data_IF_800886583597
#
_entry.id   IF_800886583597
#
_cell.length_a   1.000
_cell.length_b   1.000
_cell.length_c   1.000
_cell.angle_alpha   90.00
_cell.angle_beta   90.00
_cell.angle_gamma   90.00
#
_symmetry.space_group_name_H-M   'P 1'
#
loop_
_entity.id
_entity.type
_entity.pdbx_description
1 polymer ?
#
# COMPACT_ATOMS: atom_id res chain seq x y z
N UNK A 1 -22.16 13.85 -4.56
CA UNK A 1 -21.81 12.44 -3.98
C UNK A 1 -20.52 12.23 -5.46
N UNK A 2 -20.87 11.71 -6.21
CA UNK A 2 -19.86 11.12 -7.02
C UNK A 2 -18.50 12.32 -7.53
N UNK A 3 -19.13 14.03 -7.93
CA UNK A 3 -18.14 14.32 -7.93
C UNK A 3 -16.91 14.83 -6.65
N UNK A 4 -17.90 14.91 -5.07
CA UNK A 4 -17.01 14.86 -4.32
C UNK A 4 -16.10 14.11 -3.82
N UNK A 5 -16.38 12.92 -4.10
CA UNK A 5 -15.35 11.80 -4.62
C UNK A 5 -14.42 11.91 -5.41
N UNK A 6 -14.30 12.10 -6.47
CA UNK A 6 -13.38 12.77 -7.88
C UNK A 6 -12.46 13.86 -7.21
N UNK A 7 -13.20 14.78 -6.53
CA UNK A 7 -12.56 16.15 -5.83
C UNK A 7 -11.62 15.27 -4.77
N UNK A 8 -11.86 14.49 -4.12
CA UNK A 8 -11.09 13.75 -3.05
C UNK A 8 -10.08 12.89 -3.29
N UNK A 9 -10.37 12.13 -4.84
CA UNK A 9 -9.32 11.52 -5.21
C UNK A 9 -8.13 12.38 -5.48
N UNK A 10 -8.76 13.61 -6.58
CA UNK A 10 -7.79 14.72 -7.22
C UNK A 10 -6.69 15.16 -6.34
N UNK A 11 -7.37 15.32 -4.58
CA UNK A 11 -6.57 16.12 -3.65
C UNK A 11 -5.41 15.19 -3.04
N UNK A 12 -5.94 13.99 -3.27
CA UNK A 12 -4.81 12.91 -2.57
C UNK A 12 -4.15 11.86 -3.19
N UNK A 13 -3.98 12.20 -4.77
CA UNK A 13 -3.22 11.64 -5.58
C UNK A 13 -2.01 11.81 -4.93
N UNK A 14 -1.37 10.33 -4.55
CA UNK A 14 0.03 9.88 -3.82
C UNK A 14 1.09 10.56 -5.03
N UNK A 15 1.26 10.30 -6.02
CA UNK A 15 2.81 10.06 -7.18
C UNK A 15 2.06 10.35 -8.08
N UNK A 16 2.07 11.65 -8.90
CA UNK A 16 2.05 11.69 -10.39
C UNK A 16 2.96 12.64 -11.30
N UNK A 17 2.61 12.21 -12.49
CA UNK A 17 3.96 13.23 -12.87
C UNK A 17 3.83 14.71 -13.14
N UNK A 18 4.43 15.71 -12.82
CA UNK A 18 4.22 17.25 -13.04
C UNK A 18 3.88 17.37 -14.88
N UNK A 19 3.00 18.37 -14.68
CA UNK A 19 2.18 18.67 -16.10
C UNK A 19 3.38 18.75 -17.11
N UNK A 20 4.63 19.25 -16.96
CA UNK A 20 5.55 18.99 -17.73
C UNK A 20 6.58 18.03 -18.25
N UNK A 21 6.43 17.15 -17.40
CA UNK A 21 6.44 15.27 -16.99
C UNK A 21 8.18 15.31 -17.05
N UNK A 22 8.49 16.54 -16.38
CA UNK A 22 9.68 16.66 -15.85
C UNK A 22 10.15 16.75 -14.16
N UNK A 23 9.28 16.00 -13.52
CA UNK A 23 9.14 15.86 -12.09
C UNK A 23 8.11 14.79 -11.65
N UNK A 24 8.39 14.24 -10.45
CA UNK A 24 7.41 13.46 -9.67
C UNK A 24 6.66 14.65 -9.08
N UNK A 25 5.31 14.80 -8.32
CA UNK A 25 4.79 15.48 -7.77
C UNK A 25 3.98 14.26 -6.57
N UNK A 26 4.71 14.44 -5.56
CA UNK A 26 4.03 13.22 -4.67
C UNK A 26 3.48 14.35 -3.63
N UNK A 27 2.67 13.56 -2.63
CA UNK A 27 2.65 14.38 -1.47
C UNK A 27 3.06 13.63 -0.37
N UNK A 28 3.97 14.78 0.33
CA UNK A 28 4.69 14.52 1.73
C UNK A 28 4.15 13.73 2.75
N UNK A 29 4.32 12.32 2.56
CA UNK A 29 3.27 11.58 3.87
C UNK A 29 3.75 12.10 5.40
N UNK A 30 5.09 12.57 5.13
CA UNK A 30 5.32 12.43 6.93
C UNK A 30 4.63 13.63 7.61
N UNK A 31 4.27 14.89 6.92
CA UNK A 31 3.66 15.61 6.98
C UNK A 31 2.44 15.80 7.64
N UNK A 32 1.43 14.39 7.36
CA UNK A 32 0.17 13.93 7.55
C UNK A 32 -0.20 13.59 9.41
N UNK A 33 -0.90 14.21 9.54
CA UNK A 33 -2.01 14.64 9.08
C UNK A 33 -1.86 16.34 8.80
N UNK A 34 -1.23 16.72 9.81
CA UNK A 34 -1.31 18.12 10.67
C UNK A 34 -1.24 18.95 8.64
N UNK A 35 -0.51 18.78 7.85
CA UNK A 35 0.16 19.57 6.89
C UNK A 35 0.15 18.43 5.60
N UNK A 36 -1.22 19.09 4.56
CA UNK A 36 -0.91 18.20 3.29
C UNK A 36 -0.25 19.87 2.23
N UNK A 37 1.14 19.12 2.01
CA UNK A 37 1.91 19.24 1.38
C UNK A 37 2.41 18.89 0.55
N UNK A 38 2.38 19.18 -1.30
CA UNK A 38 2.64 18.28 -2.03
C UNK A 38 4.47 19.23 -2.84
N UNK A 39 5.31 18.34 -2.79
CA UNK A 39 6.41 18.02 -3.29
C UNK A 39 6.75 17.72 -4.60
N UNK A 40 7.82 18.43 -5.49
CA UNK A 40 8.53 18.12 -6.82
C UNK A 40 9.79 17.41 -6.62
N UNK A 41 10.16 16.37 -7.02
CA UNK A 41 11.13 15.56 -7.30
C UNK A 41 11.60 15.41 -8.64
N UNK A 42 12.99 15.89 -9.07
CA UNK A 42 13.29 15.95 -10.24
C UNK A 42 14.64 15.15 -10.71
N UNK A 43 15.34 14.83 -9.13
CA UNK A 43 17.00 14.34 -9.56
C UNK A 43 16.51 12.84 -8.60
N UNK A 44 17.70 11.88 -9.19
CA UNK A 44 17.52 10.01 -8.27
C UNK A 44 17.71 10.75 -6.78
N UNK A 45 18.27 11.29 -6.39
CA UNK A 45 18.58 11.89 -5.07
C UNK A 45 17.23 12.49 -4.52
N UNK A 46 16.70 13.24 -4.81
CA UNK A 46 15.37 13.56 -4.16
C UNK A 46 14.21 12.38 -4.19
N UNK A 47 14.69 11.59 -5.10
CA UNK A 47 13.40 10.35 -5.68
C UNK A 47 14.08 9.25 -4.58
N UNK A 48 15.09 9.46 -4.17
CA UNK A 48 15.70 7.92 -3.11
C UNK A 48 15.50 8.36 -1.46
N UNK A 49 15.45 9.99 -1.92
CA UNK A 49 15.17 10.47 -0.07
C UNK A 49 13.87 10.17 -0.20
N UNK A 50 13.00 10.59 -0.94
CA UNK A 50 11.32 10.57 -0.77
C UNK A 50 11.21 9.13 -0.68
N UNK A 51 11.49 8.12 -0.82
CA UNK A 51 11.71 6.49 -0.47
C UNK A 51 12.01 6.23 0.85
N UNK A 52 13.10 6.78 1.07
CA UNK A 52 13.99 5.92 2.09
C UNK A 52 13.30 7.19 3.15
N UNK A 53 12.74 8.29 3.62
CA UNK A 53 12.08 8.43 4.44
C UNK A 53 10.85 8.65 4.54
N UNK A 54 10.17 7.89 3.76
CA UNK A 54 8.74 7.25 3.86
C UNK A 54 7.73 8.95 3.50
N UNK A 55 8.53 10.02 2.71
CA UNK A 55 7.45 10.59 1.96
C UNK A 55 6.43 10.19 1.22
N UNK A 56 6.53 9.18 -0.03
CA UNK A 56 6.01 7.70 -0.58
C UNK A 56 6.37 6.76 0.30
N UNK A 57 5.17 5.78 0.55
CA UNK A 57 5.56 4.78 1.44
C UNK A 57 4.06 3.99 0.55
N UNK A 58 4.23 2.78 1.42
CA UNK A 58 3.21 1.94 0.64
C UNK A 58 3.87 1.07 -0.64
N UNK A 59 3.62 -0.47 -0.55
CA UNK A 59 4.54 -1.16 -2.00
C UNK A 59 3.90 -0.63 -3.19
N UNK A 60 2.58 -0.44 -3.79
CA UNK A 60 2.62 -0.07 -4.60
C UNK A 60 2.68 1.48 -5.23
N UNK A 61 2.39 2.36 -4.36
CA UNK A 61 2.75 3.55 -4.66
C UNK A 61 4.43 4.00 -4.79
N UNK A 62 5.23 3.24 -3.89
CA UNK A 62 6.58 2.92 -4.04
C UNK A 62 7.04 2.59 -5.18
N UNK A 63 6.31 1.63 -6.16
CA UNK A 63 6.43 0.59 -7.47
C UNK A 63 6.48 2.31 -8.58
N UNK A 64 5.08 2.22 -8.41
CA UNK A 64 4.71 3.65 -9.26
C UNK A 64 5.51 5.28 -9.04
N UNK A 65 5.95 5.04 -7.85
CA UNK A 65 7.38 6.83 -7.55
C UNK A 65 8.41 6.26 -8.14
N UNK A 66 8.89 4.79 -8.10
CA UNK A 66 10.50 4.32 -8.34
C UNK A 66 10.31 4.15 -10.48
N UNK A 67 8.98 3.51 -10.96
CA UNK A 67 8.98 3.57 -12.26
C UNK A 67 8.69 5.39 -12.65
N UNK A 68 8.02 6.59 -12.52
CA UNK A 68 8.07 7.74 -12.74
C UNK A 68 9.38 8.07 -12.62
N UNK A 69 10.39 8.33 -11.38
CA UNK A 69 11.88 8.08 -11.16
C UNK A 69 12.65 7.89 -11.93
N UNK A 70 12.50 6.73 -12.78
CA UNK A 70 13.43 6.25 -13.48
C UNK A 70 13.21 6.92 -14.93
N UNK A 71 12.09 6.95 -15.43
CA UNK A 71 11.47 7.57 -16.53
C UNK A 71 11.88 9.07 -16.46
N UNK A 72 12.05 10.33 -15.59
CA UNK A 72 12.15 11.65 -15.35
C UNK A 72 14.11 11.50 -15.40
N UNK A 73 14.65 10.97 -14.28
CA UNK A 73 15.75 10.92 -14.58
C UNK A 73 16.40 10.01 -16.08
N UNK A 74 15.80 9.67 -16.41
CA UNK A 74 16.51 8.87 -17.66
C UNK A 74 16.28 9.87 -19.05
N UNK A 75 15.40 10.95 -18.95
CA UNK A 75 15.15 11.71 -19.73
C UNK A 75 16.45 12.66 -19.90
N UNK A 76 16.92 12.97 -18.76
CA UNK A 76 18.26 13.67 -18.62
C UNK A 76 19.37 13.26 -19.14
N UNK A 77 19.35 12.29 -19.68
CA UNK A 77 20.46 11.15 -19.76
C UNK A 77 21.14 11.67 -21.52
N UNK A 78 22.51 12.39 -21.51
CA UNK A 78 23.09 12.25 -22.25
C UNK A 78 23.97 11.21 -23.11
N UNK A 79 23.58 10.93 -23.85
CA UNK A 79 24.28 9.20 -24.42
C UNK A 79 24.04 9.51 -25.99
N UNK A 80 25.51 9.23 -26.80
CA UNK A 80 26.09 9.34 -28.49
C UNK A 80 25.15 7.66 -29.26
N UNK A 81 25.10 6.74 -28.18
CA UNK A 81 24.42 5.65 -28.52
C UNK A 81 23.33 4.80 -27.10
N UNK A 82 22.79 3.87 -27.42
CA UNK A 82 22.23 3.15 -27.03
C UNK A 82 22.87 2.39 -25.41
N UNK A 83 23.99 2.14 -26.07
CA UNK A 83 25.07 1.38 -24.86
C UNK A 83 25.41 2.17 -23.59
N UNK A 84 25.82 3.48 -23.93
CA UNK A 84 26.03 4.19 -23.07
C UNK A 84 24.82 5.41 -22.60
N UNK A 85 23.64 4.89 -22.74
CA UNK A 85 22.18 5.02 -22.41
C UNK A 85 22.05 4.33 -21.19
N UNK A 86 22.04 2.95 -21.51
CA UNK A 86 21.64 1.81 -20.73
C UNK A 86 22.42 1.41 -20.18
N UNK A 87 24.15 1.87 -19.96
CA UNK A 87 24.73 1.72 -18.48
C UNK A 87 24.50 2.54 -17.71
N UNK A 88 24.28 3.98 -17.89
CA UNK A 88 23.54 5.31 -17.35
C UNK A 88 22.05 5.20 -16.64
N UNK A 89 21.43 4.49 -17.53
CA UNK A 89 20.34 3.68 -16.95
C UNK A 89 20.18 2.95 -15.69
N UNK A 90 20.90 1.78 -16.06
CA UNK A 90 21.23 0.73 -14.95
C UNK A 90 21.84 1.58 -13.52
N UNK A 91 22.98 2.32 -13.66
CA UNK A 91 23.12 3.33 -12.64
C UNK A 91 21.80 3.82 -11.91
N UNK A 92 21.43 4.41 -12.65
CA UNK A 92 19.85 5.14 -11.55
C UNK A 92 19.25 3.41 -11.16
N UNK A 93 18.82 2.89 -12.03
CA UNK A 93 18.32 1.71 -11.42
C UNK A 93 18.76 1.36 -10.25
N UNK A 94 19.84 0.80 -10.05
CA UNK A 94 20.83 0.48 -8.69
C UNK A 94 20.44 1.33 -7.69
N UNK A 95 20.90 2.95 -7.69
CA UNK A 95 20.56 3.27 -7.35
C UNK A 95 19.23 3.39 -6.23
N UNK A 96 18.60 3.51 -7.14
CA UNK A 96 16.95 4.35 -6.74
C UNK A 96 16.26 2.74 -6.12
N UNK A 97 16.92 1.64 -6.68
CA UNK A 97 16.50 0.12 -5.98
C UNK A 97 17.64 0.06 -4.51
N UNK A 98 18.21 1.00 -3.75
CA UNK A 98 19.32 0.95 -2.68
C UNK A 98 18.51 1.48 -1.73
N UNK A 99 17.32 2.27 -2.17
CA UNK A 99 16.58 3.43 -1.08
C UNK A 99 15.61 2.36 0.06
N UNK A 100 15.34 0.77 -0.55
CA UNK A 100 14.77 0.00 0.26
C UNK A 100 14.60 -1.09 -0.51
N UNK A 101 15.91 -1.73 0.36
CA UNK A 101 16.52 -3.09 -0.39
C UNK A 101 15.36 -4.56 0.14
N UNK A 102 14.68 -4.35 0.75
CA UNK A 102 13.66 -4.98 0.98
C UNK A 102 12.09 -5.08 0.04
N UNK A 103 12.18 -3.95 -0.69
CA UNK A 103 10.43 -3.68 -1.14
C UNK A 103 10.47 -4.19 -2.38
N UNK A 104 9.83 -5.50 -2.75
CA UNK A 104 9.61 -6.26 -3.71
C UNK A 104 9.00 -5.45 -4.85
N UNK A 105 7.84 -4.30 -4.51
CA UNK A 105 7.59 -3.56 -5.81
C UNK A 105 8.18 -2.74 -6.24
N UNK A 106 9.34 -2.31 -5.42
CA UNK A 106 10.54 -1.15 -5.81
C UNK A 106 11.07 -2.02 -7.48
N UNK A 107 11.33 -3.20 -6.42
CA UNK A 107 12.35 -4.11 -7.77
C UNK A 107 11.43 -4.50 -9.08
N UNK A 108 10.72 -4.65 -8.54
CA UNK A 108 9.62 -5.08 -9.73
C UNK A 108 9.69 -3.93 -11.03
N UNK A 109 8.57 -2.93 -10.09
CA UNK A 109 8.79 -1.47 -11.18
C UNK A 109 10.16 -1.19 -11.99
N UNK A 110 11.41 -1.23 -11.28
CA UNK A 110 12.62 -0.89 -11.99
C UNK A 110 13.27 -1.52 -13.23
N UNK A 111 12.73 -3.15 -12.56
CA UNK A 111 13.10 -3.78 -13.75
C UNK A 111 12.02 -4.32 -14.59
N UNK A 112 10.54 -3.98 -14.44
CA UNK A 112 9.93 -3.63 -15.95
C UNK A 112 10.29 -2.24 -16.54
N UNK A 113 10.54 -1.59 -16.39
CA UNK A 113 11.50 -0.24 -16.25
C UNK A 113 12.60 -0.57 -17.31
N UNK A 114 13.47 -1.18 -16.94
CA UNK A 114 14.83 -1.36 -17.43
C UNK A 114 14.14 -2.70 -18.94
N UNK A 115 14.13 -3.83 -18.38
CA UNK A 115 13.21 -4.55 -19.88
C UNK A 115 12.35 -3.83 -21.14
N UNK A 116 11.55 -2.60 -20.53
CA UNK A 116 11.45 -1.60 -21.51
C UNK A 116 12.46 -1.34 -22.30
N UNK A 117 13.06 -0.36 -21.92
CA UNK A 117 14.40 0.58 -22.29
C UNK A 117 15.11 -1.30 -23.40
N UNK A 118 15.20 -1.89 -22.87
CA UNK A 118 16.27 -3.13 -23.44
C UNK A 118 14.98 -3.36 -25.18
N UNK A 119 13.90 -3.48 -24.26
CA UNK A 119 12.71 -3.62 -26.28
C UNK A 119 12.63 -2.87 -26.99
N UNK A 120 13.46 -1.77 -26.64
CA UNK A 120 13.52 -0.53 -27.48
C UNK A 120 14.62 -0.78 -28.18
N UNK A 121 15.48 -1.16 -27.62
CA UNK A 121 17.07 -0.61 -27.93
C UNK A 121 17.39 -0.55 -29.20
N UNK A 122 16.74 -1.04 -30.06
CA UNK A 122 17.08 -0.92 -32.05
C UNK A 122 16.56 0.68 -32.55
N UNK A 123 15.71 1.16 -31.77
CA UNK A 123 15.22 2.72 -31.98
C UNK A 123 15.96 3.79 -31.48
N UNK A 124 15.86 4.98 -32.15
CA UNK A 124 16.27 6.35 -31.31
C UNK A 124 16.41 6.29 -29.88
N UNK A 125 16.85 7.44 -29.13
CA UNK A 125 17.08 7.64 -27.94
C UNK A 125 15.61 8.09 -27.28
N UNK A 126 15.25 9.13 -27.86
CA UNK A 126 13.86 9.78 -27.73
C UNK A 126 12.81 8.75 -27.73
N UNK A 127 13.37 7.74 -28.81
CA UNK A 127 11.83 6.66 -28.52
C UNK A 127 11.89 6.08 -27.26
N UNK A 128 13.35 5.88 -27.03
CA UNK A 128 13.48 5.27 -25.99
C UNK A 128 12.62 5.53 -24.61
N UNK A 129 13.45 7.07 -24.02
CA UNK A 129 12.93 7.41 -23.38
C UNK A 129 11.42 7.87 -23.71
N UNK A 130 10.56 8.30 -24.13
CA UNK A 130 9.28 8.39 -24.59
C UNK A 130 8.62 6.78 -24.26
N UNK A 131 8.82 5.82 -24.48
CA UNK A 131 8.48 4.36 -24.07
C UNK A 131 8.76 4.02 -22.59
N UNK A 132 9.57 4.97 -22.11
CA UNK A 132 9.66 4.58 -20.72
C UNK A 132 9.07 5.76 -19.75
N UNK A 133 8.29 6.85 -20.12
CA UNK A 133 7.40 7.41 -19.89
C UNK A 133 6.02 6.48 -19.96
N UNK A 134 5.64 5.87 -21.34
CA UNK A 134 4.70 5.23 -21.34
C UNK A 134 4.39 3.94 -20.79
N UNK A 135 5.34 3.28 -20.17
CA UNK A 135 5.42 2.14 -19.00
C UNK A 135 5.09 2.57 -17.79
N UNK A 136 5.79 3.60 -17.29
CA UNK A 136 5.77 4.40 -16.22
C UNK A 136 4.03 4.78 -15.67
N UNK A 137 3.04 5.42 -16.84
CA UNK A 137 1.91 5.61 -17.06
C UNK A 137 1.17 4.22 -16.98
N UNK A 138 1.45 3.03 -18.07
CA UNK A 138 1.21 1.50 -18.07
C UNK A 138 1.01 1.21 -16.40
N UNK A 139 2.25 1.57 -15.57
CA UNK A 139 2.26 0.80 -14.01
C UNK A 139 1.26 1.56 -13.23
N UNK A 140 1.22 2.32 -13.12
CA UNK A 140 0.42 3.51 -12.64
C UNK A 140 -1.17 3.24 -13.11
N UNK A 141 -1.68 2.76 -14.00
CA UNK A 141 -3.15 2.63 -14.73
C UNK A 141 -3.11 1.00 -14.00
N UNK A 142 -2.20 -0.01 -14.49
CA UNK A 142 -2.45 -1.50 -13.75
C UNK A 142 -3.14 -1.15 -12.54
N UNK A 143 -1.93 -0.47 -11.35
CA UNK A 143 -2.61 -0.82 -10.21
C UNK A 143 -3.77 0.11 -9.64
N UNK A 144 -4.27 1.14 -10.42
CA UNK A 144 -5.48 2.08 -10.32
C UNK A 144 -6.73 0.62 -10.62
N UNK A 145 -6.45 -0.40 -11.64
CA UNK A 145 -7.40 -1.06 -11.83
C UNK A 145 -7.40 -2.79 -11.42
N UNK A 146 -6.07 -2.66 -10.39
CA UNK A 146 -6.08 -3.79 -9.32
C UNK A 146 -6.34 -3.44 -8.56
N UNK A 147 -6.56 -2.07 -7.81
CA UNK A 147 -7.06 -1.85 -6.80
C UNK A 147 -8.59 -1.59 -6.85
N UNK A 148 -9.10 -1.17 -8.07
CA UNK A 148 -10.62 -1.22 -8.09
C UNK A 148 -11.14 -2.74 -8.04
N UNK A 149 -10.30 -3.69 -8.92
CA UNK A 149 -10.79 -4.59 -8.64
C UNK A 149 -10.71 -5.20 -7.31
N UNK A 150 -9.83 -5.01 -6.47
CA UNK A 150 -9.96 -5.03 -5.42
C UNK A 150 -11.06 -4.82 -4.21
N UNK A 151 -11.18 -3.79 -4.77
CA UNK A 151 -12.61 -3.03 -4.09
C UNK A 151 -14.09 -3.78 -4.39
N UNK A 152 -14.26 -4.21 -5.64
CA UNK A 152 -15.26 -4.26 -6.40
C UNK A 152 -15.71 -5.57 -5.82
N UNK A 153 -14.85 -6.32 -5.84
CA UNK A 153 -15.19 -8.26 -4.73
C UNK A 153 -14.81 -7.66 -3.12
N UNK A 154 -14.24 -7.15 -2.46
CA UNK A 154 -14.34 -6.42 -1.52
C UNK A 154 -15.93 -5.87 -0.75
N UNK A 155 -16.40 -5.49 -1.99
CA UNK A 155 -17.82 -4.61 -2.05
C UNK A 155 -18.88 -5.45 -1.78
N UNK A 156 -18.87 -6.67 -3.05
CA UNK A 156 -19.32 -7.36 -2.91
C UNK A 156 -20.05 -8.43 -1.64
N UNK A 157 -18.51 -8.37 -0.72
CA UNK A 157 -18.76 -9.15 0.80
C UNK A 157 -19.45 -7.94 1.94
N UNK A 158 -18.95 -6.62 1.16
CA UNK A 158 -20.28 -5.61 2.60
C UNK A 158 -21.62 -5.83 2.05
N UNK A 159 -21.81 -6.01 0.81
CA UNK A 159 -23.02 -5.98 0.31
C UNK A 159 -23.64 -7.05 1.23
N UNK A 160 -22.59 -8.50 1.21
CA UNK A 160 -24.06 -9.57 2.10
C UNK A 160 -24.20 -9.49 3.71
N UNK A 161 -23.42 -8.47 4.06
CA UNK A 161 -23.17 -8.52 5.50
C UNK A 161 -23.80 -7.14 6.13
N UNK A 162 -24.25 -6.02 5.18
CA UNK A 162 -24.84 -4.89 4.85
C UNK A 162 -26.44 -5.57 5.61
N UNK A 163 -26.74 -4.49 6.84
CA UNK A 163 -28.41 -4.87 7.25
C UNK A 163 -29.48 -3.46 7.00
N UNK A 164 -30.26 -3.84 6.65
CA UNK A 164 -31.09 -2.57 6.33
C UNK A 164 -30.88 -1.65 7.43
N UNK A 165 -30.84 -0.23 7.23
CA UNK A 165 -30.99 0.45 8.47
C UNK A 165 -30.14 0.93 9.39
N UNK A 166 -29.00 -0.23 9.35
CA UNK A 166 -27.89 -0.09 10.22
C UNK A 166 -26.10 0.11 9.63
N UNK A 167 -25.55 0.81 10.00
CA UNK A 167 -24.38 0.95 9.30
C UNK A 167 -23.59 -0.05 9.80
N UNK A 168 -22.72 -0.84 8.40
CA UNK A 168 -21.85 -2.02 8.66
C UNK A 168 -20.51 -1.42 9.57
N UNK A 169 -19.62 -2.25 10.62
CA UNK A 169 -18.81 -1.85 11.05
C UNK A 169 -17.31 -2.71 10.27
N UNK A 170 -16.55 -1.88 10.00
CA UNK A 170 -15.57 -2.61 9.02
C UNK A 170 -13.93 -1.83 9.97
N UNK A 171 -13.42 -2.91 10.71
CA UNK A 171 -12.21 -2.86 11.12
C UNK A 171 -11.02 -2.85 10.19
N UNK A 172 -9.78 -1.88 10.48
CA UNK A 172 -8.89 -1.72 9.11
C UNK A 172 -7.26 -1.65 10.06
N UNK A 173 -6.61 -1.97 10.05
CA UNK A 173 -4.90 -1.40 10.49
C UNK A 173 -4.20 -0.97 9.53
N UNK A 174 -3.19 -0.06 10.16
CA UNK A 174 -1.85 0.10 8.73
C UNK A 174 -2.57 0.91 8.06
N UNK A 175 -2.21 1.42 7.06
CA UNK A 175 -2.77 2.02 5.71
C UNK A 175 -2.11 1.76 4.95
N UNK A 176 -3.39 0.85 4.27
CA UNK A 176 -3.53 0.01 2.78
C UNK A 176 -4.47 1.04 2.15
N UNK A 177 -4.43 2.37 2.05
CA UNK A 177 -5.58 3.32 1.48
C UNK A 177 -5.01 3.76 0.09
N UNK A 178 -5.38 4.59 -0.67
CA UNK A 178 -5.50 5.29 -1.50
C UNK A 178 -3.59 5.82 -1.05
N UNK A 179 -3.30 7.06 -0.39
CA UNK A 179 -1.79 6.83 0.24
C UNK A 179 -0.75 6.21 0.07
N UNK A 180 -1.30 4.42 -0.16
CA UNK A 180 -0.64 3.38 -0.08
C UNK A 180 -0.21 3.07 -1.56
N UNK A 181 -1.07 3.54 -3.12
CA UNK A 181 -1.35 3.30 -3.76
C UNK A 181 -1.67 4.42 -4.99
N UNK A 182 -1.86 4.38 -6.03
CA UNK A 182 -2.26 5.18 -7.31
C UNK A 182 -3.46 5.73 -7.38
N UNK A 183 -4.35 4.97 -6.66
CA UNK A 183 -6.17 5.06 -5.99
C UNK A 183 -6.71 3.97 -5.29
N UNK A 184 -7.75 4.53 -4.58
CA UNK A 184 -8.48 3.51 -3.75
C UNK A 184 -7.96 2.80 -2.94
N UNK A 185 -6.62 2.63 -2.79
CA UNK A 185 -5.85 1.64 -1.75
C UNK A 185 -6.14 -0.16 -2.09
N UNK A 186 -5.88 -0.70 -1.33
CA UNK A 186 -6.43 -1.97 -0.74
C UNK A 186 -7.47 -2.37 -0.05
N UNK A 187 -7.05 -2.17 0.65
CA UNK A 187 -7.87 -2.54 2.34
C UNK A 187 -9.26 -1.48 2.39
N UNK A 188 -8.75 -0.03 1.62
CA UNK A 188 -10.19 0.70 1.79
C UNK A 188 -10.33 0.95 0.32
N UNK A 189 -10.06 0.04 -0.91
CA UNK A 189 -10.82 0.11 -1.76
C UNK A 189 -12.28 -0.35 -2.13
N UNK A 190 -12.50 -1.38 -0.90
CA UNK A 190 -14.40 -1.65 -0.69
C UNK A 190 -15.65 -0.73 -0.41
N UNK A 191 -14.32 0.14 0.58
CA UNK A 191 -15.19 1.40 0.96
C UNK A 191 -15.66 2.01 0.28
N UNK A 192 -14.53 3.06 -0.77
CA UNK A 192 -14.35 3.70 -1.78
C UNK A 192 -15.33 3.20 -2.97
N UNK A 193 -15.16 1.79 -3.29
CA UNK A 193 -16.13 1.80 -4.40
C UNK A 193 -17.94 1.24 -3.71
N UNK A 194 -18.07 1.22 -2.28
CA UNK A 194 -19.50 1.63 -1.79
C UNK A 194 -20.03 2.54 -2.06
N UNK A 195 -19.29 3.79 -1.77
CA UNK A 195 -19.63 5.48 -2.51
C UNK A 195 -19.46 5.43 -3.84
N UNK A 196 -18.70 4.94 -4.59
CA UNK A 196 -19.28 4.67 -5.82
C UNK A 196 -20.39 4.29 -6.38
N UNK A 197 -20.67 3.23 -5.85
CA UNK A 197 -22.04 2.44 -5.57
C UNK A 197 -23.39 3.14 -5.35
N UNK A 198 -23.36 4.44 -4.65
CA UNK A 198 -24.21 4.71 -4.05
C UNK A 198 -24.44 4.93 -2.46
N UNK A 199 -23.71 4.30 -2.02
CA UNK A 199 -23.73 3.98 -0.76
C UNK A 199 -23.08 5.92 -0.21
N UNK A 200 -23.53 6.10 1.31
CA UNK A 200 -23.59 7.28 2.03
C UNK A 200 -22.36 6.71 2.64
N UNK A 201 -21.83 7.78 2.89
CA UNK A 201 -19.88 7.55 4.41
C UNK A 201 -20.72 6.85 5.41
N UNK A 202 -22.24 7.30 6.16
CA UNK A 202 -22.62 6.55 7.22
C UNK A 202 -23.40 5.37 7.11
N UNK A 203 -23.57 4.62 5.84
CA UNK A 203 -23.80 3.60 5.68
C UNK A 203 -22.66 2.09 6.21
N UNK A 204 -21.47 3.27 6.08
CA UNK A 204 -20.53 1.93 6.64
C UNK A 204 -19.78 3.07 8.07
N UNK A 205 -19.39 2.47 9.01
CA UNK A 205 -18.22 2.99 10.38
C UNK A 205 -17.51 2.35 10.58
N UNK A 206 -16.04 2.74 10.16
CA UNK A 206 -14.72 2.05 9.98
C UNK A 206 -13.73 2.18 11.07
N UNK A 207 -13.38 1.24 11.53
CA UNK A 207 -12.53 1.42 12.98
C UNK A 207 -11.39 1.69 12.66
N UNK A 208 -10.43 2.33 12.81
CA UNK A 208 -8.81 2.47 12.47
C UNK A 208 -8.37 2.12 13.64
N UNK A 209 -6.96 0.96 13.85
CA UNK A 209 -6.35 0.99 14.39
C UNK A 209 -5.45 2.59 14.44
N UNK A 210 -4.89 3.15 15.18
CA UNK A 210 -3.14 3.65 15.57
C UNK A 210 -2.67 2.90 14.87
N UNK A 211 -1.98 2.07 14.53
CA UNK A 211 -0.95 1.16 14.28
C UNK A 211 0.48 1.72 14.68
N UNK A 212 0.50 1.50 16.04
CA UNK A 212 2.68 1.95 17.04
C UNK A 212 3.12 0.95 15.91
N UNK A 213 4.49 1.20 15.67
CA UNK A 213 5.11 2.72 15.93
C UNK A 213 4.95 3.68 15.36
N UNK A 214 4.58 3.57 14.15
CA UNK A 214 4.81 4.63 12.97
C UNK A 214 3.35 5.48 12.90
N UNK A 215 2.15 5.26 13.77
CA UNK A 215 0.88 5.17 13.20
C UNK A 215 0.24 5.71 12.03
N UNK A 216 0.25 4.72 10.99
CA UNK A 216 -0.28 4.78 10.04
C UNK A 216 -1.53 4.98 9.97
N UNK A 217 -2.12 4.01 10.92
CA UNK A 217 -3.62 4.09 10.85
C UNK A 217 -4.21 5.17 10.96
N UNK A 218 -3.49 5.94 12.31
CA UNK A 218 -4.18 7.56 12.71
C UNK A 218 -3.70 8.23 11.99
N UNK A 219 -2.74 8.02 11.10
CA UNK A 219 -1.94 9.62 10.51
C UNK A 219 -2.64 9.59 8.96
N UNK A 220 -2.73 8.45 9.06
CA UNK A 220 -3.07 8.20 7.05
C UNK A 220 -4.12 7.81 7.42
N UNK A 221 -4.95 6.55 7.10
CA UNK A 221 -5.91 5.83 7.10
C UNK A 221 -7.03 6.82 7.93
N UNK A 222 -7.12 7.21 9.12
CA UNK A 222 -8.23 7.97 9.48
C UNK A 222 -8.48 9.15 9.03
N UNK A 223 -7.14 9.85 8.37
CA UNK A 223 -7.03 11.15 7.21
C UNK A 223 -7.86 11.09 6.43
N UNK A 224 -7.26 9.85 5.46
CA UNK A 224 -7.85 9.70 4.09
C UNK A 224 -9.62 9.28 4.05
N UNK A 225 -10.03 8.41 5.31
CA UNK A 225 -11.57 8.18 5.16
C UNK A 225 -11.89 9.30 5.53
N UNK A 226 -11.76 10.07 6.97
CA UNK A 226 -12.40 11.21 6.94
C UNK A 226 -12.67 11.80 5.84
N UNK A 227 -11.72 12.11 5.25
CA UNK A 227 -11.85 13.13 3.93
C UNK A 227 -12.60 12.86 2.63
N UNK A 228 -12.87 11.48 2.54
CA UNK A 228 -13.70 10.78 1.81
C UNK A 228 -15.47 11.12 2.41
N UNK A 229 -15.70 11.62 3.56
CA UNK A 229 -16.85 11.62 4.21
C UNK A 229 -17.09 10.45 5.31
N UNK A 230 -16.60 9.32 4.92
CA UNK A 230 -17.36 8.05 5.40
C UNK A 230 -16.96 8.26 7.08
N UNK A 231 -17.75 7.79 8.03
CA UNK A 231 -17.56 7.58 9.17
C UNK A 231 -16.20 7.42 10.04
N UNK A 232 -15.52 7.55 10.47
CA UNK A 232 -14.55 6.59 10.99
C UNK A 232 -14.20 7.11 12.65
N UNK A 233 -13.73 5.95 13.45
CA UNK A 233 -13.37 6.22 14.66
C UNK A 233 -12.12 5.91 14.95
N UNK A 234 -10.69 6.50 15.45
CA UNK A 234 -9.66 5.59 15.69
C UNK A 234 -9.64 5.47 16.84
N UNK A 235 -9.13 4.59 17.29
CA UNK A 235 -8.45 3.74 18.45
C UNK A 235 -7.20 3.02 18.34
N UNK A 236 -6.62 2.63 19.79
CA UNK A 236 -5.39 2.47 19.82
C UNK A 236 -5.79 1.11 19.66
N UNK A 237 -4.05 0.14 18.97
CA UNK A 237 -4.03 -1.33 18.48
C UNK A 237 -4.73 -1.96 19.66
N UNK A 238 -4.58 -2.27 21.09
CA UNK A 238 -5.01 -2.91 21.97
C UNK A 238 -6.61 -2.80 22.17
N UNK A 239 -7.34 -1.79 21.45
CA UNK A 239 -8.74 -1.51 21.85
C UNK A 239 -10.13 -2.48 21.16
N UNK A 240 -9.36 -2.88 19.73
CA UNK A 240 -9.70 -3.86 18.68
C UNK A 240 -10.75 -5.33 19.47
N UNK A 241 -10.49 -5.82 20.49
CA UNK A 241 -11.15 -6.62 21.45
C UNK A 241 -12.29 -6.35 21.81
N UNK A 242 -12.29 -5.17 22.37
CA UNK A 242 -13.45 -4.50 22.62
C UNK A 242 -14.41 -4.32 21.79
N UNK A 243 -14.71 -3.29 20.78
CA UNK A 243 -15.32 -3.35 20.07
C UNK A 243 -15.46 -4.96 19.10
N UNK A 244 -14.66 -5.67 18.84
CA UNK A 244 -15.13 -7.26 18.64
C UNK A 244 -16.44 -7.20 19.32
N UNK A 245 -16.19 -7.75 20.55
CA UNK A 245 -16.78 -8.18 21.81
C UNK A 245 -18.24 -7.29 21.76
N UNK A 246 -18.28 -6.22 21.57
CA UNK A 246 -19.68 -5.03 21.11
C UNK A 246 -20.05 -5.70 19.95
N UNK A 247 -20.10 -6.59 19.77
CA UNK A 247 -20.66 -6.37 17.75
C UNK A 247 -20.86 -5.38 16.96
N UNK A 248 -19.77 -4.32 17.33
CA UNK A 248 -19.63 -3.31 16.46
C UNK A 248 -18.83 -3.45 15.35
N UNK A 249 -18.16 -4.48 15.07
CA UNK A 249 -17.39 -5.04 13.81
C UNK A 249 -17.93 -6.36 13.33
N UNK A 250 -17.99 -6.02 11.90
CA UNK A 250 -18.31 -7.48 11.18
C UNK A 250 -17.75 -8.11 10.23
N UNK A 251 -16.54 -7.05 9.85
CA UNK A 251 -15.68 -7.51 8.70
C UNK A 251 -13.88 -6.34 8.84
N UNK A 252 -12.97 -7.55 8.99
CA UNK A 252 -11.96 -6.73 9.24
C UNK A 252 -11.08 -6.99 7.59
N UNK A 253 -10.86 -6.38 7.15
CA UNK A 253 -9.75 -5.75 5.66
C UNK A 253 -8.61 -5.20 6.45
N UNK A 254 -7.54 -5.91 5.84
CA UNK A 254 -6.49 -5.50 5.85
C UNK A 254 -5.14 -5.23 4.91
N UNK A 255 -4.80 -4.71 4.72
CA UNK A 255 -3.24 -4.85 3.31
C UNK A 255 -2.27 -6.22 4.00
N UNK A 256 -1.63 -6.20 2.93
CA UNK A 256 -0.32 -6.79 2.93
C UNK A 256 0.65 -7.02 2.70
N UNK A 257 2.04 -7.10 3.13
CA UNK A 257 3.50 -6.27 2.58
C UNK A 257 3.82 -7.60 1.79
N UNK A 258 4.01 -9.19 2.14
CA UNK A 258 4.28 -10.38 1.49
C UNK A 258 3.25 -11.89 1.59
N UNK A 259 2.45 -12.64 0.69
CA UNK A 259 1.80 -13.84 0.96
C UNK A 259 2.55 -14.70 0.51
N UNK A 260 2.81 -15.95 1.64
CA UNK A 260 3.55 -16.58 0.84
C UNK A 260 2.41 -18.18 0.18
N UNK A 261 3.18 -18.70 -0.64
CA UNK A 261 1.61 -20.07 -1.22
C UNK A 261 1.14 -20.64 -0.14
N UNK A 262 1.46 -20.59 0.87
CA UNK A 262 0.45 -21.63 1.62
C UNK A 262 -0.39 -20.40 2.54
N UNK A 263 -0.74 -19.03 2.16
CA UNK A 263 -1.54 -18.15 2.00
C UNK A 263 -0.57 -17.35 3.46
N UNK A 264 -0.40 -17.76 4.17
CA UNK A 264 0.88 -17.08 5.53
C UNK A 264 1.08 -15.78 5.08
N UNK A 265 0.57 -14.59 5.53
CA UNK A 265 0.77 -13.38 5.11
C UNK A 265 1.41 -12.23 6.23
N UNK A 266 2.50 -11.61 5.62
CA UNK A 266 3.18 -10.70 6.52
C UNK A 266 2.50 -9.33 6.37
N UNK A 267 2.42 -8.61 6.95
CA UNK A 267 1.79 -7.03 7.21
C UNK A 267 2.27 -6.33 8.40
N UNK A 268 2.31 -5.06 8.27
CA UNK A 268 2.04 -4.21 9.88
C UNK A 268 2.31 -4.52 10.84
N UNK A 269 3.56 -4.51 11.98
CA UNK A 269 2.80 -5.51 13.25
C UNK A 269 1.78 -4.88 13.94
N UNK A 270 1.07 -5.60 14.35
CA UNK A 270 -0.30 -5.82 14.84
C UNK A 270 -1.50 -6.47 14.27
N UNK A 271 -0.96 -6.55 12.55
CA UNK A 271 -2.29 -7.72 12.01
C UNK A 271 -2.24 -9.00 12.58
N UNK A 272 -1.49 -9.63 12.59
CA UNK A 272 -2.08 -11.41 13.40
C UNK A 272 -2.69 -11.16 14.60
N UNK A 273 -2.14 -9.84 15.89
CA UNK A 273 -3.15 -9.74 16.70
C UNK A 273 -4.61 -9.89 16.30
N UNK A 274 -4.94 -8.68 15.12
CA UNK A 274 -6.46 -8.35 14.70
C UNK A 274 -6.72 -9.86 14.05
N UNK A 275 -6.14 -10.56 13.73
CA UNK A 275 -6.73 -11.87 13.37
C UNK A 275 -6.85 -12.73 14.04
N UNK A 276 -6.17 -13.00 15.32
CA UNK A 276 -6.77 -13.28 16.63
C UNK A 276 -7.97 -13.45 17.20
N UNK A 277 -8.16 -12.05 17.36
CA UNK A 277 -9.02 -11.55 17.73
C UNK A 277 -10.15 -11.98 17.23
N UNK A 278 -10.46 -11.65 15.69
CA UNK A 278 -11.31 -11.69 14.65
C UNK A 278 -11.71 -13.07 14.39
N UNK A 279 -11.26 -14.00 14.80
CA UNK A 279 -10.86 -15.38 14.93
C UNK A 279 -11.70 -16.00 16.23
N UNK A 280 -11.48 -15.34 17.34
CA UNK A 280 -11.78 -15.47 18.57
C UNK A 280 -13.65 -15.32 18.19
N UNK A 281 -14.15 -13.98 17.93
CA UNK A 281 -15.24 -13.13 18.13
C UNK A 281 -15.71 -13.49 16.56
N UNK A 282 -15.37 -15.08 16.28
CA UNK A 282 -16.38 -15.10 14.81
C UNK A 282 -16.50 -14.19 13.45
N UNK A 283 -15.35 -13.23 13.55
CA UNK A 283 -15.13 -12.08 12.33
C UNK A 283 -14.74 -12.78 11.63
N UNK A 284 -15.24 -12.12 10.21
CA UNK A 284 -14.42 -12.72 9.01
C UNK A 284 -13.45 -11.47 9.11
N UNK A 285 -11.74 -11.90 8.75
CA UNK A 285 -10.83 -11.20 8.23
C UNK A 285 -10.39 -11.59 6.98
N UNK A 286 -10.40 -10.84 6.51
CA UNK A 286 -9.58 -10.58 4.36
C UNK A 286 -8.61 -9.85 4.95
N UNK A 287 -7.49 -10.19 4.09
CA UNK A 287 -6.24 -9.75 3.16
C UNK A 287 -6.56 -9.25 2.05
N UNK A 288 -6.53 -7.76 1.35
CA UNK A 288 -6.81 -7.40 0.21
C UNK A 288 -5.06 -7.39 0.18
N UNK A 289 -4.69 -7.73 -1.05
CA UNK A 289 -3.57 -7.71 -1.40
C UNK A 289 -3.77 -8.12 -3.40
N UNK A 290 -3.02 -7.25 -4.10
CA UNK A 290 -2.36 -7.24 -5.36
C UNK A 290 -1.91 -8.65 -5.57
N UNK A 291 -2.36 -9.40 -6.69
CA UNK A 291 -2.03 -10.96 -7.00
C UNK A 291 -0.33 -11.24 -6.96
N UNK A 292 0.29 -9.56 -7.39
CA UNK A 292 1.84 -9.61 -7.61
C UNK A 292 2.27 -9.55 -6.29
N UNK A 293 1.98 -9.03 -4.96
CA UNK A 293 2.43 -9.51 -3.45
C UNK A 293 2.60 -10.75 -3.18
N UNK A 294 1.72 -12.40 -3.95
CA UNK A 294 2.03 -13.63 -3.78
C UNK A 294 3.49 -13.85 -4.20
N UNK A 295 4.20 -14.11 -2.98
CA UNK A 295 5.50 -14.82 -3.15
C UNK A 295 5.98 -16.68 -3.47
N UNK A 296 5.47 -16.99 -5.10
CA UNK A 296 5.32 -18.28 -4.71
C UNK A 296 6.71 -19.22 -4.41
N UNK A 297 7.57 -18.24 -4.19
CA UNK A 297 9.42 -18.78 -3.52
C UNK A 297 9.42 -19.10 -2.08
N UNK A 298 8.25 -18.41 -1.72
CA UNK A 298 8.06 -18.27 -0.29
C UNK A 298 7.35 -19.50 0.15
N UNK A 299 7.72 -20.50 0.81
CA UNK A 299 6.38 -21.50 1.53
C UNK A 299 5.44 -21.54 2.33
N UNK A 300 5.55 -20.60 3.44
CA UNK A 300 5.47 -20.68 4.43
C UNK A 300 5.85 -19.15 5.09
N UNK A 301 5.23 -19.05 6.27
CA UNK A 301 5.30 -17.55 7.04
C UNK A 301 7.17 -17.37 7.38
N UNK A 302 7.06 -18.92 8.04
CA UNK A 302 8.70 -18.53 8.99
C UNK A 302 9.59 -18.07 8.06
N UNK A 303 9.52 -18.55 6.92
CA UNK A 303 10.70 -18.09 5.42
C UNK A 303 10.54 -16.41 5.19
N UNK A 304 9.39 -15.72 5.80
CA UNK A 304 9.29 -14.28 5.16
C UNK A 304 10.35 -13.27 6.31
N UNK A 305 11.27 -12.90 5.79
CA UNK A 305 12.07 -12.00 6.76
C UNK A 305 11.47 -11.03 7.19
N UNK A 306 11.71 -10.57 8.59
CA UNK A 306 10.67 -9.59 8.88
C UNK A 306 11.88 -8.49 9.66
N UNK A 307 12.16 -7.24 9.76
CA UNK A 307 12.68 -6.30 9.26
C UNK A 307 12.69 -5.50 10.86
N UNK A 308 13.78 -5.50 11.61
CA UNK A 308 14.11 -4.55 12.97
C UNK A 308 14.10 -3.58 12.20
N UNK A 309 13.53 -2.57 13.37
CA UNK A 309 13.07 -0.99 12.78
C UNK A 309 13.94 -0.35 14.30
N UNK A 310 14.08 0.89 14.18
CA UNK A 310 14.98 1.74 15.26
C UNK A 310 14.07 1.82 16.81
N UNK A 311 14.66 1.66 17.67
CA UNK A 311 13.93 1.89 18.97
C UNK A 311 13.80 3.14 18.94
N UNK A 312 14.16 3.82 18.81
CA UNK A 312 13.24 5.68 18.62
C UNK A 312 11.81 5.63 18.08
N UNK A 313 11.58 4.62 17.00
CA UNK A 313 9.72 4.58 16.69
C UNK A 313 9.32 4.82 17.51
N UNK A 314 9.57 3.46 18.93
CA UNK A 314 8.87 2.97 19.91
C UNK A 314 8.85 4.44 21.01
N UNK A 315 9.84 4.35 21.15
CA UNK A 315 10.44 5.98 22.39
C UNK A 315 10.44 7.13 22.28
N UNK A 316 10.60 7.51 21.20
CA UNK A 316 10.60 8.79 21.02
C UNK A 316 9.76 9.63 20.40
N UNK A 317 9.79 9.07 18.89
CA UNK A 317 9.37 9.85 17.27
C UNK A 317 7.87 10.28 18.02
N UNK A 318 7.27 10.31 18.76
CA UNK A 318 5.56 10.79 18.52
C UNK A 318 6.03 11.47 20.07
N UNK A 319 7.15 11.56 20.39
CA UNK A 319 6.83 12.34 22.01
C UNK A 319 7.77 13.23 21.86
N UNK A 320 7.28 14.67 22.97
CA UNK A 320 7.97 15.47 23.12
C UNK A 320 9.15 15.28 23.80
N UNK A 321 8.98 14.10 24.71
CA UNK A 321 10.07 13.88 25.50
C UNK A 321 10.43 12.11 25.46
N UNK A 322 11.25 11.41 25.60
CA UNK A 322 11.62 10.16 25.40
C UNK A 322 10.45 9.49 26.66
N UNK A 323 9.95 8.50 26.59
CA UNK A 323 8.92 8.14 26.73
C UNK A 323 8.83 6.79 27.89
N UNK A 324 10.38 6.37 27.57
CA UNK A 324 10.89 5.06 27.93
C UNK A 324 12.04 5.41 28.93
N UNK A 325 12.82 4.84 29.85
CA UNK A 325 13.82 4.89 30.70
C UNK A 325 15.02 4.73 29.56
N UNK A 326 15.92 4.96 29.66
CA UNK A 326 17.53 4.89 29.43
C UNK A 326 18.27 3.96 29.40
N UNK A 327 18.25 3.13 28.57
CA UNK A 327 18.79 1.46 29.02
C UNK A 327 18.10 0.40 28.57
N UNK A 328 16.10 0.42 28.30
CA UNK A 328 15.44 -0.27 28.42
C UNK A 328 15.99 -1.11 26.92
N UNK A 329 16.03 -2.18 26.47
CA UNK A 329 15.70 -2.69 25.28
C UNK A 329 14.48 -2.53 25.03
N UNK A 330 14.49 -2.85 23.91
CA UNK A 330 13.18 -2.13 22.53
C UNK A 330 13.38 -3.54 21.79
N UNK A 331 12.05 -3.67 21.63
CA UNK A 331 11.90 -5.22 20.59
C UNK A 331 10.75 -4.37 19.46
N UNK A 332 11.38 -3.92 18.30
CA UNK A 332 10.64 -3.44 16.98
C UNK A 332 10.31 -4.08 15.90
N UNK A 333 9.97 -5.02 15.88
CA UNK A 333 9.97 -5.54 14.10
C UNK A 333 8.74 -4.83 13.27
N UNK A 334 8.94 -4.72 12.52
CA UNK A 334 8.10 -3.60 11.44
C UNK A 334 6.95 -4.71 10.88
N UNK A 335 6.81 -5.87 10.94
CA UNK A 335 5.59 -6.73 10.47
C UNK A 335 5.60 -7.46 11.51
N UNK A 336 4.54 -8.62 11.14
CA UNK A 336 4.23 -9.58 11.87
C UNK A 336 3.66 -10.83 10.63
N UNK A 337 3.88 -11.99 11.08
CA UNK A 337 3.09 -12.70 10.50
C UNK A 337 1.98 -13.20 10.57
N UNK A 338 0.87 -13.38 9.92
CA UNK A 338 -0.92 -14.23 10.50
C UNK A 338 -0.58 -15.39 9.82
N UNK A 339 -1.17 -16.47 10.51
CA UNK A 339 -0.93 -17.96 9.97
C UNK A 339 -2.41 -17.75 9.36
N UNK A 340 -2.03 -18.97 7.85
CA UNK A 340 -3.47 -18.65 6.86
C UNK A 340 -4.59 -19.71 7.55
N UNK A 341 -4.71 -20.17 8.51
CA UNK A 341 -5.76 -20.57 9.34
C UNK A 341 -6.80 -19.48 9.59
N UNK A 342 -6.60 -18.29 10.23
CA UNK A 342 -7.05 -17.08 10.61
C UNK A 342 -7.54 -16.69 9.95
N UNK A 343 -6.83 -16.78 8.31
CA UNK A 343 -7.35 -15.57 7.22
C UNK A 343 -8.85 -16.75 6.54
N UNK A 344 -9.79 -15.41 6.56
CA UNK A 344 -11.02 -15.76 6.09
C UNK A 344 -10.70 -16.04 4.63
N UNK A 345 -10.18 -15.29 3.99
CA UNK A 345 -10.05 -14.83 2.57
C UNK A 345 -8.41 -14.12 1.95
N UNK A 346 -8.19 -13.95 1.19
CA UNK A 346 -7.05 -13.18 0.27
C UNK A 346 -7.92 -12.57 -0.90
N UNK A 347 -8.38 -11.45 -0.66
CA UNK A 347 -9.00 -10.56 -1.98
C UNK A 347 -7.77 -10.25 -2.43
N UNK A 348 -7.64 -10.55 -4.23
CA UNK A 348 -6.92 -10.08 -5.12
C UNK A 348 -8.08 -9.49 -5.95
N UNK A 349 -7.24 -8.90 -7.09
CA UNK A 349 -7.73 -8.30 -8.58
C UNK A 349 -8.31 -9.62 -9.22
N UNK A 350 -8.01 -10.63 -9.14
CA UNK A 350 -8.60 -11.80 -9.90
C UNK A 350 -9.49 -12.86 -8.86
N UNK A 351 -9.80 -12.23 -7.94
CA UNK A 351 -10.84 -13.43 -7.65
C UNK A 351 -10.43 -12.96 -5.79
N UNK A 352 -11.42 -13.73 -4.76
CA UNK A 352 -11.21 -14.19 -3.53
C UNK A 352 -10.96 -15.56 -3.41
N UNK A 353 -9.70 -15.34 -2.64
CA UNK A 353 -8.81 -17.07 -2.37
C UNK A 353 -9.81 -17.39 -1.37
N UNK A 354 -9.46 -18.74 -1.01
CA UNK A 354 -9.99 -19.38 0.17
C UNK A 354 -8.95 -20.67 0.55
N UNK A 355 -8.63 -21.05 2.08
CA UNK A 355 -7.86 -22.44 2.17
C UNK A 355 -8.56 -23.20 1.49
N UNK A 356 -7.78 -24.13 1.13
CA UNK A 356 -6.53 -24.48 0.64
C UNK A 356 -5.91 -23.42 -0.28
N UNK A 357 -5.01 -21.90 0.76
CA UNK A 357 -4.44 -21.08 -0.76
C UNK A 357 -3.57 -21.53 -1.81
N UNK A 358 -2.78 -22.23 -1.74
CA UNK A 358 -2.23 -22.77 -3.01
C UNK A 358 -3.09 -23.32 -4.32
N UNK A 359 -4.26 -24.00 -4.20
CA UNK A 359 -5.16 -24.57 -4.93
C UNK A 359 -6.11 -23.67 -5.30
N UNK A 360 -6.48 -22.46 -5.09
CA UNK A 360 -7.23 -21.22 -4.92
C UNK A 360 -5.92 -20.53 -6.18
N UNK A 361 -4.76 -20.21 -5.59
CA UNK A 361 -4.11 -19.19 -6.61
C UNK A 361 -3.93 -20.03 -7.81
N UNK A 362 -3.26 -21.46 -7.61
CA UNK A 362 -3.40 -22.33 -8.84
C UNK A 362 -5.02 -22.09 -9.77
N UNK A 363 -6.05 -22.50 -9.54
CA UNK A 363 -6.97 -22.17 -10.21
C UNK A 363 -7.46 -20.73 -10.60
N UNK A 364 -6.93 -19.81 -9.82
CA UNK A 364 -7.03 -18.35 -10.52
C UNK A 364 -5.83 -17.50 -11.43
N UNK A 365 -5.21 -18.47 -11.93
CA UNK A 365 -3.59 -18.42 -12.19
C UNK A 365 -2.66 -16.91 -11.70
N UNK A 366 -2.95 -17.19 -10.08
CA UNK A 366 -1.93 -16.58 -9.52
C UNK A 366 -0.76 -16.44 -9.65
#
# INVERSE_FOLDING_TARGET
MHKELDDFFEDVITVRLTPERDGLDIIDQTLLPGIRKRICLRTKEEIWNAIRELKVRGAPAIGVAAAYGMAVTADHIQAEDFSAFYHALVEIKNYLASSRPTAVNLFWALNRMEQRALAEKEKSLDTVKAALFEEADRIREEDVAISRNIGELGFGLLKKLKKEGEPIGILTHCNAGTLATAKYGTATAPMYLALEHGWEGTDMHVYCDETRPLLQGARLTAYELCHAGITTTLQCDNMASVLMKSGKIHIVFTGCDRVAINGDSANKIGTNQVAILARHYGIPFYICAPSSTIDKSCPDGDHIPIEQRSPDEVTQMWYKERMAPEGVDVFNPAFDVTDHDLITGIITEKGVCHAPFAEDFARLKI
#
